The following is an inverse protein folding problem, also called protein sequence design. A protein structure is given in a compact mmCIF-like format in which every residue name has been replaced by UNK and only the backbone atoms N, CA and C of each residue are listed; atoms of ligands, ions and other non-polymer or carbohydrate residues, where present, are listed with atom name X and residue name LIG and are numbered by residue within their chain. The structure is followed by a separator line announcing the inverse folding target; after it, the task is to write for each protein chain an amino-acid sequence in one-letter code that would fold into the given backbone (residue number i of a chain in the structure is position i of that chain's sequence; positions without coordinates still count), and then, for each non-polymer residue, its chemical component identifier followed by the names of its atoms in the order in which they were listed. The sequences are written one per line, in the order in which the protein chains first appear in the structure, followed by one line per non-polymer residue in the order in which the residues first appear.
data_IF_894763292587
#
_entry.id   IF_894763292587
#
_cell.length_a   1.000
_cell.length_b   1.000
_cell.length_c   1.000
_cell.angle_alpha   90.00
_cell.angle_beta   90.00
_cell.angle_gamma   90.00
#
_symmetry.space_group_name_H-M   'P 1'
#
loop_
_entity.id
_entity.type
_entity.pdbx_description
1 polymer ?
#
# COMPACT_ATOMS: atom_id res chain seq x y z
N UNK A 1 3.00 9.10 -16.12
CA UNK A 1 3.60 7.68 -15.90
C UNK A 1 2.96 6.32 -16.34
N UNK A 2 2.02 6.25 -15.98
CA UNK A 2 1.47 3.99 -16.22
C UNK A 2 1.31 4.50 -17.72
N UNK A 3 1.17 5.12 -18.59
CA UNK A 3 0.48 5.53 -19.93
C UNK A 3 2.11 5.71 -20.72
N UNK A 4 2.91 5.63 -19.85
CA UNK A 4 4.40 5.95 -20.66
C UNK A 4 4.94 4.75 -20.35
N UNK A 5 4.65 3.72 -20.17
CA UNK A 5 5.03 2.20 -19.36
C UNK A 5 6.33 1.97 -18.86
N UNK A 6 6.23 3.01 -17.92
CA UNK A 6 7.06 3.20 -16.71
C UNK A 6 6.86 2.59 -15.65
N UNK A 7 7.26 1.86 -14.75
CA UNK A 7 6.79 1.44 -13.80
C UNK A 7 7.49 2.30 -12.45
N UNK A 8 7.10 2.75 -11.08
CA UNK A 8 7.05 3.68 -10.44
C UNK A 8 7.09 2.78 -9.30
N UNK A 9 7.89 2.61 -8.45
CA UNK A 9 8.22 2.60 -6.84
C UNK A 9 8.19 3.25 -5.94
N UNK A 10 6.85 3.52 -5.01
CA UNK A 10 6.95 5.11 -4.01
C UNK A 10 6.98 4.08 -2.90
N UNK A 11 7.22 4.85 -1.24
CA UNK A 11 7.49 4.37 -0.28
C UNK A 11 6.81 5.65 0.03
N UNK A 12 5.41 6.00 0.90
CA UNK A 12 4.64 6.32 1.69
C UNK A 12 4.25 5.94 3.11
N UNK A 13 4.45 6.78 3.98
CA UNK A 13 3.18 6.80 5.70
C UNK A 13 1.81 7.26 5.11
N UNK A 14 1.70 8.04 4.27
CA UNK A 14 0.54 7.82 3.56
C UNK A 14 -0.34 6.99 2.88
N UNK A 15 -1.53 6.36 3.89
CA UNK A 15 -2.08 4.88 3.50
C UNK A 15 -3.14 5.93 1.99
N UNK A 16 -3.77 6.85 2.20
CA UNK A 16 -5.07 7.41 1.09
C UNK A 16 -3.75 7.45 -0.13
N UNK A 17 -3.07 8.27 0.08
CA UNK A 17 -1.84 8.49 -1.34
C UNK A 17 -1.39 6.61 -1.69
N UNK A 18 -1.21 5.86 -1.02
CA UNK A 18 -0.46 4.67 -1.54
C UNK A 18 -2.04 3.89 -2.06
N UNK A 19 -3.16 4.16 -1.49
CA UNK A 19 -4.23 3.85 -2.10
C UNK A 19 -5.10 4.42 -3.60
N UNK A 20 -4.79 5.70 -3.46
CA UNK A 20 -5.51 6.89 -4.72
C UNK A 20 -4.45 6.43 -5.58
N UNK A 21 -3.30 6.26 -5.67
CA UNK A 21 -2.21 6.70 -6.89
C UNK A 21 -1.68 5.08 -7.32
N UNK A 22 -1.42 4.27 -6.42
CA UNK A 22 -1.18 2.91 -6.42
C UNK A 22 -1.89 1.92 -6.96
N UNK A 23 -1.37 1.07 -7.57
CA UNK A 23 -2.02 -0.19 -8.57
C UNK A 23 -1.95 -1.12 -7.11
N UNK A 24 -0.85 -1.26 -7.06
CA UNK A 24 -0.54 -2.26 -5.79
C UNK A 24 -0.14 -1.75 -4.57
N UNK A 25 -0.51 -2.13 -3.36
CA UNK A 25 0.12 -1.85 -2.36
C UNK A 25 0.65 -2.66 -1.40
N UNK A 26 1.87 -2.28 -0.46
CA UNK A 26 2.26 -3.17 0.44
C UNK A 26 2.70 -2.73 1.27
N UNK A 27 2.73 -3.84 2.68
CA UNK A 27 2.99 -2.94 3.98
C UNK A 27 4.10 -3.67 4.45
N UNK A 28 5.14 -2.43 4.65
CA UNK A 28 6.66 -2.74 4.72
C UNK A 28 6.24 -2.87 6.54
N UNK A 29 7.18 -3.57 7.74
CA UNK A 29 7.58 -3.72 8.97
C UNK A 29 8.87 -4.15 8.78
N UNK A 30 9.98 -3.40 10.08
CA UNK A 30 11.49 -3.98 10.08
C UNK A 30 11.98 -4.70 9.07
N UNK A 31 11.80 -4.00 7.54
CA UNK A 31 12.59 -3.99 6.23
C UNK A 31 12.08 -5.52 5.76
N UNK A 32 10.83 -6.00 5.77
CA UNK A 32 10.13 -7.10 5.61
C UNK A 32 8.68 -6.41 5.17
N UNK A 33 8.18 -7.21 3.94
CA UNK A 33 7.23 -6.66 3.40
C UNK A 33 6.17 -7.81 3.53
N UNK A 34 5.18 -7.23 4.90
CA UNK A 34 4.45 -8.27 5.59
C UNK A 34 2.66 -8.54 5.09
N UNK A 35 2.69 -7.70 4.17
CA UNK A 35 1.23 -7.64 3.29
C UNK A 35 1.32 -7.12 2.13
N UNK A 36 0.69 -7.40 1.01
CA UNK A 36 0.20 -7.00 -0.54
C UNK A 36 -1.31 -7.10 -0.98
N UNK A 37 -1.26 -6.10 -1.69
CA UNK A 37 -2.67 -5.82 -2.01
C UNK A 37 -2.70 -5.21 -2.99
N UNK A 38 -4.03 -5.30 -3.85
CA UNK A 38 -4.33 -5.00 -5.15
C UNK A 38 -5.28 -3.34 -4.52
N UNK A 39 -4.98 -2.45 -5.22
CA UNK A 39 -5.48 -0.97 -4.80
C UNK A 39 -6.89 -0.67 -5.00
N UNK A 40 -7.46 -1.40 -5.58
CA UNK A 40 -8.87 -1.90 -6.36
C UNK A 40 -9.99 -2.65 -5.51
N UNK A 41 -9.35 -3.63 -4.99
CA UNK A 41 -9.83 -4.86 -4.17
C UNK A 41 -10.13 -4.47 -2.97
N UNK A 42 -9.45 -3.35 -2.05
CA UNK A 42 -9.30 -3.39 -0.60
C UNK A 42 -10.24 -2.03 -0.50
N UNK A 43 -11.11 -1.65 0.29
CA UNK A 43 -12.07 -0.65 0.91
C UNK A 43 -10.24 0.24 1.80
N UNK A 44 -10.63 1.54 1.78
CA UNK A 44 -9.83 2.24 2.69
C UNK A 44 -9.54 2.03 4.07
N UNK A 45 -11.39 1.44 4.51
CA UNK A 45 -11.07 0.94 5.73
C UNK A 45 -10.38 -0.29 6.04
N UNK A 46 -10.37 -1.32 5.19
CA UNK A 46 -9.76 -2.01 5.82
C UNK A 46 -8.01 -2.31 5.39
N UNK A 47 -8.04 -1.63 4.85
CA UNK A 47 -6.04 -1.04 4.41
C UNK A 47 -5.95 -0.57 6.09
N UNK A 48 -6.89 0.62 6.71
CA UNK A 48 -6.48 1.18 7.58
C UNK A 48 -5.89 0.01 8.58
N UNK A 49 -7.30 -1.17 8.69
CA UNK A 49 -7.20 -2.08 9.93
C UNK A 49 -6.22 -2.96 9.75
N UNK A 50 -5.56 -3.28 8.68
CA UNK A 50 -4.69 -3.86 7.90
C UNK A 50 -3.37 -3.40 8.37
N UNK A 51 -2.91 -2.00 8.41
CA UNK A 51 -1.77 -1.60 8.94
C UNK A 51 -1.74 -1.71 10.59
N UNK A 52 -3.14 -0.91 10.76
CA UNK A 52 -2.61 -0.80 12.17
C UNK A 52 -2.75 -3.01 12.75
N UNK A 53 -3.03 -3.73 12.40
CA UNK A 53 -2.86 -4.81 12.95
C UNK A 53 -1.44 -5.21 13.08
N UNK A 54 -0.55 -4.70 12.05
CA UNK A 54 0.54 -4.92 11.81
C UNK A 54 1.90 -3.82 12.68
N UNK A 55 1.07 -3.12 12.61
CA UNK A 55 1.90 -1.95 13.63
C UNK A 55 1.61 -1.89 14.65
N UNK A 56 0.68 -3.16 15.58
CA UNK A 56 0.37 -2.80 17.06
C UNK A 56 0.42 -4.46 17.51
N UNK A 57 1.36 -5.56 16.69
CA UNK A 57 1.55 -6.86 16.80
C UNK A 57 3.75 -6.45 17.03
#
# INVERSE_FOLDING_TARGET
MKEQKVATLMATHDLFRAKDTGTHIGIMKEGVLVDKMDSDQVSFHDLEQKYLRHMHT
#
